data_IF_380290803769
#
_entry.id   IF_380290803769
#
_cell.length_a   1.000
_cell.length_b   1.000
_cell.length_c   1.000
_cell.angle_alpha   90.00
_cell.angle_beta   90.00
_cell.angle_gamma   90.00
#
_symmetry.space_group_name_H-M   'P 1'
#
loop_
_entity.id
_entity.type
_entity.pdbx_description
1 polymer ?
#
# COMPACT_ATOMS: atom_id res chain seq x y z
N UNK A 1 13.24 -18.35 7.45
CA UNK A 1 13.67 -16.84 7.63
C UNK A 1 12.40 -16.00 7.67
N UNK A 2 12.72 -14.68 8.33
CA UNK A 2 11.44 -14.53 8.45
C UNK A 2 11.40 -13.00 8.24
N UNK A 3 10.46 -11.99 7.89
CA UNK A 3 10.45 -10.88 7.84
C UNK A 3 9.53 -10.12 7.82
N UNK A 4 9.14 -8.52 7.94
CA UNK A 4 7.81 -7.92 8.17
C UNK A 4 7.14 -8.55 8.66
N UNK A 5 5.96 -8.03 8.74
CA UNK A 5 5.11 -8.61 10.27
C UNK A 5 3.33 -8.18 9.98
N UNK A 6 3.09 -6.80 9.49
CA UNK A 6 1.56 -6.34 9.86
C UNK A 6 1.22 -6.45 8.26
N UNK A 7 0.19 -6.50 8.02
CA UNK A 7 -0.50 -6.88 6.59
C UNK A 7 -1.03 -5.06 5.78
N UNK A 8 0.00 -4.92 4.98
CA UNK A 8 0.14 -3.66 4.28
C UNK A 8 0.81 -2.31 4.63
N UNK A 9 2.21 -3.01 5.86
CA UNK A 9 2.49 -1.98 5.96
C UNK A 9 4.15 -2.40 5.07
N UNK A 10 5.12 -1.48 4.85
CA UNK A 10 6.65 -1.97 4.82
C UNK A 10 7.45 -2.80 5.43
N UNK A 11 8.43 -3.87 5.17
CA UNK A 11 8.85 -4.01 6.26
C UNK A 11 10.02 -3.87 6.80
N UNK A 12 10.06 -3.33 8.16
CA UNK A 12 11.17 -2.38 9.04
C UNK A 12 12.33 -3.49 9.33
N UNK A 13 11.89 -5.05 9.05
CA UNK A 13 13.29 -6.48 10.03
C UNK A 13 12.71 -7.39 8.62
N UNK A 14 14.24 -7.96 8.51
CA UNK A 14 13.63 -9.40 8.44
C UNK A 14 15.38 -10.10 8.53
N UNK A 15 14.90 -11.50 9.12
CA UNK A 15 16.12 -12.29 9.46
C UNK A 15 16.21 -13.60 8.52
N UNK A 16 17.70 -13.94 8.10
CA UNK A 16 17.80 -15.40 7.31
C UNK A 16 19.01 -16.07 8.28
N UNK A 17 18.75 -17.75 8.70
CA UNK A 17 19.25 -18.54 9.34
C UNK A 17 20.12 -19.53 8.20
N UNK A 18 21.42 -19.41 7.70
CA UNK A 18 21.85 -19.92 6.50
C UNK A 18 23.14 -21.03 7.52
N UNK A 19 23.08 -21.86 6.29
CA UNK A 19 24.02 -22.64 6.85
C UNK A 19 25.19 -22.47 6.03
N UNK A 20 26.24 -22.53 6.54
CA UNK A 20 27.66 -21.73 6.20
C UNK A 20 28.47 -23.21 6.27
N UNK A 21 29.46 -24.09 5.61
CA UNK A 21 30.71 -24.71 5.91
C UNK A 21 31.83 -24.09 6.89
N UNK A 22 31.81 -24.32 7.69
CA UNK A 22 33.57 -23.70 8.61
C UNK A 22 34.37 -22.69 7.79
N UNK A 23 35.15 -23.34 6.83
CA UNK A 23 35.99 -22.86 5.86
C UNK A 23 35.86 -21.83 5.47
N UNK A 24 34.36 -21.64 4.84
CA UNK A 24 33.86 -20.35 4.49
C UNK A 24 32.87 -19.46 5.12
N UNK A 25 32.89 -19.54 6.30
CA UNK A 25 32.54 -18.40 7.46
C UNK A 25 33.22 -17.34 7.24
N UNK A 26 34.74 -17.15 7.24
CA UNK A 26 35.15 -15.79 6.53
C UNK A 26 34.87 -15.32 5.95
N UNK A 27 34.63 -15.99 4.30
CA UNK A 27 34.16 -15.37 3.19
C UNK A 27 32.69 -14.78 3.53
N UNK A 28 32.25 -15.76 3.97
CA UNK A 28 30.93 -15.01 4.52
C UNK A 28 30.47 -14.02 5.37
N UNK A 29 32.01 -13.53 6.27
CA UNK A 29 31.34 -12.64 6.68
C UNK A 29 32.14 -11.54 5.97
N UNK A 30 32.88 -11.50 4.66
CA UNK A 30 33.94 -10.18 4.03
C UNK A 30 32.29 -10.03 2.79
N UNK A 31 31.65 -10.94 2.22
CA UNK A 31 30.27 -10.81 1.44
C UNK A 31 29.39 -9.78 2.39
N UNK A 32 28.74 -10.30 3.24
CA UNK A 32 28.00 -9.61 4.23
C UNK A 32 28.63 -8.02 4.54
N UNK A 33 29.41 -7.86 4.94
CA UNK A 33 30.43 -6.61 5.29
C UNK A 33 30.24 -5.53 4.03
N UNK A 34 30.69 -6.31 2.53
CA UNK A 34 30.52 -5.24 1.74
C UNK A 34 28.99 -4.96 1.22
N UNK A 35 28.41 -6.13 1.19
CA UNK A 35 27.13 -5.82 0.94
C UNK A 35 26.06 -4.87 1.78
N UNK A 36 26.28 -4.68 2.85
CA UNK A 36 26.53 -3.96 4.26
C UNK A 36 26.44 -2.33 4.23
N UNK A 37 27.85 -2.31 3.36
CA UNK A 37 28.56 -1.08 2.79
C UNK A 37 27.83 -0.54 1.76
N UNK A 38 27.56 -1.12 0.73
CA UNK A 38 27.01 -1.32 -0.61
C UNK A 38 25.83 -0.56 -0.11
N UNK A 39 24.46 -1.27 0.66
CA UNK A 39 23.35 -0.38 0.70
C UNK A 39 23.40 0.63 1.85
N UNK A 40 24.28 0.49 2.13
CA UNK A 40 24.47 1.94 3.16
C UNK A 40 24.74 2.94 2.00
N UNK A 41 25.62 2.78 1.06
CA UNK A 41 25.82 3.80 0.05
C UNK A 41 24.76 3.94 -1.27
N UNK A 42 23.96 2.66 -0.95
CA UNK A 42 22.42 3.19 -2.03
C UNK A 42 21.78 3.96 -0.99
N UNK A 43 21.14 3.55 0.35
CA UNK A 43 20.01 3.86 0.88
C UNK A 43 20.15 4.58 2.31
N UNK A 44 21.57 5.14 2.05
CA UNK A 44 21.68 5.39 4.10
C UNK A 44 20.93 7.41 3.69
N UNK A 45 20.87 7.81 2.70
CA UNK A 45 20.09 8.80 2.81
C UNK A 45 18.58 8.62 3.11
N UNK A 46 17.80 7.82 2.56
CA UNK A 46 16.24 7.79 2.79
C UNK A 46 16.28 6.61 3.83
N UNK A 47 17.17 5.54 4.33
CA UNK A 47 16.92 5.22 5.26
C UNK A 47 18.11 4.78 6.51
N UNK A 48 18.94 5.79 7.21
CA UNK A 48 20.10 6.12 7.81
C UNK A 48 20.15 5.13 8.75
N UNK A 49 18.83 4.58 8.99
CA UNK A 49 19.24 3.03 10.58
C UNK A 49 19.66 2.03 9.89
N UNK A 50 19.28 2.01 8.56
CA UNK A 50 19.86 0.42 7.61
C UNK A 50 20.81 -0.26 8.00
N UNK A 51 20.90 -1.85 8.65
CA UNK A 51 22.15 -2.16 8.80
C UNK A 51 22.10 -3.59 8.38
N UNK A 52 22.81 -3.93 7.42
CA UNK A 52 22.91 -5.61 7.54
C UNK A 52 24.10 -6.48 8.78
N UNK A 53 23.49 -7.59 9.15
CA UNK A 53 24.36 -8.45 10.00
C UNK A 53 25.02 -9.87 9.71
N UNK A 54 25.56 -10.15 10.35
CA UNK A 54 25.70 -11.77 10.20
C UNK A 54 26.39 -12.02 11.53
N UNK A 55 25.50 -13.04 12.24
CA UNK A 55 26.01 -13.08 14.00
C UNK A 55 26.12 -14.91 13.53
N UNK A 56 26.84 -15.66 14.41
CA UNK A 56 27.25 -16.89 14.43
C UNK A 56 26.32 -17.32 15.98
N UNK A 57 25.12 -18.44 15.39
CA UNK A 57 25.15 -19.06 16.24
C UNK A 57 25.01 -20.54 16.69
N UNK A 58 25.02 -20.45 18.62
CA UNK A 58 25.89 -21.22 19.01
C UNK A 58 25.54 -22.85 18.34
N UNK A 59 24.77 -22.96 18.18
CA UNK A 59 23.66 -24.21 17.62
C UNK A 59 23.76 -24.95 16.25
N UNK A 60 23.96 -25.49 15.78
CA UNK A 60 23.10 -25.80 14.26
C UNK A 60 21.58 -26.48 14.64
N UNK A 61 21.21 -25.52 13.71
CA UNK A 61 19.93 -26.23 13.49
C UNK A 61 19.51 -28.22 12.66
N UNK A 62 18.98 -28.50 13.77
CA UNK A 62 18.28 -30.18 12.58
C UNK A 62 18.20 -29.85 11.24
N UNK A 63 17.60 -29.16 10.92
CA UNK A 63 16.82 -29.12 9.34
C UNK A 63 17.21 -27.75 8.46
N UNK A 64 17.41 -28.03 7.45
CA UNK A 64 17.41 -26.57 6.38
C UNK A 64 16.56 -26.97 4.91
N UNK A 65 16.37 -25.93 4.51
CA UNK A 65 16.02 -26.12 3.41
C UNK A 65 16.68 -26.97 2.30
N UNK A 66 16.10 -27.64 1.57
CA UNK A 66 16.85 -28.44 0.46
C UNK A 66 17.62 -27.19 -0.68
N UNK A 67 18.84 -27.52 -0.96
CA UNK A 67 19.34 -26.53 -2.12
C UNK A 67 18.45 -26.33 -3.51
N UNK A 68 17.60 -26.69 -3.67
CA UNK A 68 16.64 -26.85 -4.87
C UNK A 68 15.12 -25.77 -4.40
N UNK A 69 15.04 -25.92 -2.71
CA UNK A 69 13.93 -25.39 -2.31
C UNK A 69 14.72 -23.63 -1.57
N UNK A 70 16.22 -23.68 -1.69
CA UNK A 70 16.40 -22.46 -1.58
C UNK A 70 16.38 -21.69 -2.97
N UNK A 71 17.24 -22.19 -4.23
CA UNK A 71 17.05 -21.58 -5.25
C UNK A 71 15.86 -20.75 -5.48
N UNK A 72 14.79 -22.20 -5.91
CA UNK A 72 13.24 -21.36 -5.64
C UNK A 72 12.83 -20.71 -4.63
N UNK A 73 12.67 -20.50 -3.97
CA UNK A 73 12.44 -19.26 -3.11
C UNK A 73 13.24 -18.14 -3.02
N UNK A 74 14.90 -17.99 -3.41
CA UNK A 74 15.47 -17.01 -4.13
C UNK A 74 15.01 -16.46 -5.46
N UNK A 75 14.66 -17.47 -6.05
CA UNK A 75 14.06 -16.95 -7.85
C UNK A 75 12.50 -16.33 -7.40
N UNK A 76 11.21 -17.02 -6.16
CA UNK A 76 10.16 -16.33 -5.98
C UNK A 76 10.05 -14.75 -5.40
N UNK A 77 11.45 -14.88 -4.49
CA UNK A 77 11.68 -12.99 -4.03
C UNK A 77 12.16 -12.63 -5.20
N UNK A 78 13.02 -12.83 -5.73
CA UNK A 78 13.19 -12.28 -7.02
C UNK A 78 12.10 -11.63 -8.30
N UNK A 79 11.35 -11.98 -8.20
CA UNK A 79 10.31 -12.69 -9.46
C UNK A 79 9.27 -11.66 -9.30
N UNK A 80 9.06 -11.36 -8.02
CA UNK A 80 7.82 -11.18 -7.12
C UNK A 80 7.94 -9.30 -7.55
N UNK A 81 7.07 -8.64 -7.70
CA UNK A 81 6.87 -7.66 -8.12
C UNK A 81 7.01 -6.54 -6.85
N UNK A 82 7.82 -5.91 -6.42
CA UNK A 82 8.05 -5.22 -4.96
C UNK A 82 8.21 -3.46 -5.51
N UNK A 83 7.91 -2.68 -5.08
CA UNK A 83 7.41 -1.00 -5.06
C UNK A 83 6.38 -0.49 -5.80
N UNK A 84 7.16 0.71 -6.69
CA UNK A 84 5.71 1.26 -7.70
C UNK A 84 5.89 1.32 -8.85
N UNK A 85 5.17 0.48 -9.75
CA UNK A 85 4.68 -0.23 -10.49
C UNK A 85 4.43 0.71 -12.10
N UNK A 86 3.51 1.62 -11.68
CA UNK A 86 2.92 2.47 -12.41
C UNK A 86 2.86 4.02 -11.88
N UNK A 87 2.88 4.91 -12.21
CA UNK A 87 2.19 6.30 -11.91
C UNK A 87 1.16 6.80 -12.62
N UNK A 88 0.12 7.17 -11.86
CA UNK A 88 -0.76 7.70 -12.66
C UNK A 88 -0.99 8.67 -13.84
N UNK A 89 -1.14 8.46 -14.71
CA UNK A 89 -1.48 9.37 -16.22
C UNK A 89 -2.55 10.23 -15.90
N UNK A 90 -3.54 10.31 -14.98
CA UNK A 90 -4.82 11.26 -14.59
C UNK A 90 -4.16 12.14 -13.79
N UNK A 91 -3.18 12.12 -12.95
CA UNK A 91 -3.13 12.51 -11.70
C UNK A 91 -1.48 12.55 -11.21
N UNK A 92 -1.00 13.31 -11.86
CA UNK A 92 0.48 13.86 -11.72
C UNK A 92 0.99 13.27 -10.23
N UNK A 93 2.00 12.97 -10.05
CA UNK A 93 2.68 12.40 -8.57
C UNK A 93 1.92 11.65 -7.92
N UNK A 94 0.86 10.89 -8.33
CA UNK A 94 0.29 9.86 -7.52
C UNK A 94 0.61 8.91 -8.06
N UNK A 95 0.91 7.27 -7.39
CA UNK A 95 1.13 6.27 -7.74
C UNK A 95 -0.07 5.42 -7.85
N UNK A 96 -0.75 4.86 -9.52
CA UNK A 96 -1.51 4.17 -9.78
C UNK A 96 -1.38 2.48 -9.45
N UNK A 97 -0.53 1.61 -9.39
CA UNK A 97 -0.33 0.34 -9.38
C UNK A 97 0.99 0.44 -8.41
N UNK A 98 0.96 -0.48 -7.38
CA UNK A 98 2.02 -1.17 -6.65
C UNK A 98 1.68 -2.29 -6.10
N UNK A 99 3.39 -3.29 -5.69
CA UNK A 99 3.53 -4.34 -4.68
C UNK A 99 4.15 -3.87 -3.72
N UNK A 100 4.07 -4.57 -3.08
CA UNK A 100 4.42 -5.19 -1.76
C UNK A 100 5.01 -6.32 -0.93
N UNK A 101 6.44 -6.70 -0.74
CA UNK A 101 6.55 -8.29 -0.05
C UNK A 101 6.37 -7.65 1.19
N UNK A 102 4.92 -7.90 2.27
CA UNK A 102 4.66 -7.75 3.74
C UNK A 102 5.47 -8.64 4.50
N UNK A 103 5.68 -9.67 4.01
CA UNK A 103 5.63 -10.75 5.19
C UNK A 103 6.41 -11.86 4.30
N UNK A 104 7.33 -12.26 5.14
CA UNK A 104 7.69 -13.60 4.60
C UNK A 104 8.01 -14.30 6.48
N UNK A 105 7.29 -15.53 6.25
CA UNK A 105 7.75 -16.95 7.56
C UNK A 105 7.50 -17.84 7.21
N UNK A 106 7.79 -18.41 8.26
CA UNK A 106 7.11 -20.17 8.62
C UNK A 106 5.71 -20.13 8.95
N UNK A 107 5.02 -20.87 8.13
CA UNK A 107 3.93 -21.27 8.62
C UNK A 107 3.72 -22.82 9.67
N UNK A 108 4.82 -23.51 9.10
CA UNK A 108 4.48 -24.91 9.70
C UNK A 108 5.96 -25.46 8.99
N UNK A 109 6.42 -26.83 9.47
CA UNK A 109 7.28 -27.56 9.13
C UNK A 109 6.89 -27.76 7.73
N UNK A 110 8.13 -27.51 6.50
CA UNK A 110 8.65 -27.63 4.92
C UNK A 110 7.13 -26.44 4.50
N UNK A 111 6.56 -24.91 5.59
CA UNK A 111 5.60 -24.85 4.49
C UNK A 111 6.05 -23.43 5.01
N UNK A 112 6.46 -22.41 4.00
CA UNK A 112 6.99 -21.00 4.16
C UNK A 112 5.82 -20.16 3.09
N UNK A 113 5.15 -19.07 3.71
CA UNK A 113 4.24 -18.02 3.08
C UNK A 113 4.87 -16.64 3.14
N UNK A 114 4.48 -16.80 1.94
CA UNK A 114 5.18 -14.77 1.34
C UNK A 114 3.62 -14.32 1.31
N UNK A 115 3.45 -13.27 1.98
CA UNK A 115 2.33 -12.35 1.66
C UNK A 115 3.02 -10.76 0.94
N UNK A 116 1.91 -10.98 -0.21
CA UNK A 116 1.99 -9.42 -1.45
C UNK A 116 0.96 -9.07 -1.06
N UNK A 117 1.13 -7.59 -0.80
CA UNK A 117 0.13 -6.32 -1.00
C UNK A 117 0.02 -5.78 -2.01
N UNK A 118 -0.94 -6.19 -3.11
CA UNK A 118 -1.05 -5.11 -4.57
C UNK A 118 -2.14 -4.29 -4.23
N UNK A 119 -2.00 -3.20 -4.85
CA UNK A 119 -2.36 -2.45 -4.75
C UNK A 119 -2.48 -1.77 -6.30
N UNK A 120 -3.89 -1.20 -7.16
CA UNK A 120 -3.96 -0.58 -8.02
C UNK A 120 -5.47 0.31 -7.93
N UNK A 121 -5.52 1.79 -8.03
CA UNK A 121 -6.65 2.46 -8.36
C UNK A 121 -6.89 2.26 -9.77
N UNK A 122 -6.46 0.97 -10.79
CA UNK A 122 -7.41 0.86 -11.67
C UNK A 122 -7.67 -0.81 -11.85
N UNK A 123 -8.85 -1.16 -11.54
CA UNK A 123 -9.57 -2.70 -11.35
C UNK A 123 -8.56 -3.52 -12.51
N UNK A 124 -8.41 -3.51 -14.10
CA UNK A 124 -7.79 -4.24 -14.92
C UNK A 124 -6.44 -4.11 -14.87
N UNK A 125 -5.88 -3.34 -14.26
CA UNK A 125 -4.28 -3.35 -13.76
C UNK A 125 -4.51 -4.22 -12.62
N UNK A 126 -4.88 -4.05 -11.83
CA UNK A 126 -4.66 -5.17 -10.75
C UNK A 126 -4.81 -6.65 -10.73
N UNK A 127 -5.85 -6.54 -11.86
CA UNK A 127 -6.15 -8.12 -12.61
C UNK A 127 -4.64 -8.61 -12.88
N UNK A 128 -4.49 -7.73 -13.96
CA UNK A 128 -2.54 -8.31 -14.95
C UNK A 128 -1.95 -8.11 -13.50
N UNK A 129 -1.92 -7.80 -12.25
CA UNK A 129 -0.68 -7.90 -11.24
C UNK A 129 -0.78 -9.10 -11.05
N UNK A 130 -2.88 -9.49 -10.12
CA UNK A 130 -2.66 -10.82 -9.84
C UNK A 130 -2.31 -11.97 -10.49
N UNK A 131 -2.55 -11.99 -12.08
CA UNK A 131 -1.79 -12.83 -12.94
C UNK A 131 -0.17 -13.12 -12.82
N UNK A 132 0.21 -11.91 -12.93
CA UNK A 132 1.76 -11.80 -12.74
C UNK A 132 2.39 -12.73 -11.25
N UNK A 133 2.01 -12.43 -10.44
CA UNK A 133 2.02 -12.74 -8.89
C UNK A 133 1.75 -14.59 -9.18
N UNK A 134 0.39 -14.67 -9.69
CA UNK A 134 0.13 -16.22 -9.63
C UNK A 134 1.07 -16.91 -10.69
N UNK A 135 1.46 -16.56 -11.92
CA UNK A 135 2.28 -17.11 -13.06
C UNK A 135 3.40 -17.11 -12.31
N UNK A 136 4.78 -16.13 -11.38
CA UNK A 136 5.63 -16.23 -10.62
C UNK A 136 5.18 -17.44 -9.81
N UNK A 137 4.63 -17.70 -9.06
CA UNK A 137 4.42 -18.84 -8.45
C UNK A 137 4.62 -20.28 -8.53
N UNK A 138 3.58 -19.56 -9.34
CA UNK A 138 3.27 -21.09 -10.38
C UNK A 138 4.40 -22.05 -10.79
N UNK A 139 5.78 -21.30 -11.98
CA UNK A 139 6.48 -21.24 -12.23
C UNK A 139 7.61 -22.24 -11.01
N UNK A 140 7.65 -21.94 -9.69
CA UNK A 140 8.43 -21.94 -8.80
C UNK A 140 7.40 -23.16 -8.04
N UNK A 141 6.88 -23.56 -8.33
CA UNK A 141 5.71 -24.69 -7.55
C UNK A 141 5.23 -24.66 -6.63
N UNK A 142 4.99 -22.86 -6.21
CA UNK A 142 4.17 -22.13 -5.50
C UNK A 142 2.77 -22.21 -5.35
N UNK A 143 2.06 -22.11 -4.38
CA UNK A 143 0.58 -21.52 -4.93
C UNK A 143 0.34 -20.19 -4.63
N UNK A 144 -0.78 -19.44 -5.08
CA UNK A 144 -0.89 -18.08 -4.69
C UNK A 144 -2.62 -17.92 -4.96
N UNK A 145 -2.91 -17.31 -3.36
CA UNK A 145 -3.98 -17.37 -3.30
C UNK A 145 -4.46 -15.88 -2.96
N UNK A 146 -5.66 -15.22 -3.88
CA UNK A 146 -5.88 -14.00 -3.09
C UNK A 146 -7.28 -13.67 -2.72
N UNK A 147 -6.97 -12.62 -1.55
CA UNK A 147 -8.55 -12.35 -1.11
C UNK A 147 -9.47 -11.87 -1.48
N UNK A 148 -10.41 -11.52 -1.17
CA UNK A 148 -11.70 -10.29 -1.48
C UNK A 148 -11.20 -9.18 -1.99
N UNK A 149 -10.06 -8.61 -1.59
CA UNK A 149 -9.55 -7.34 -1.55
C UNK A 149 -10.63 -6.24 -1.35
N UNK A 150 -10.25 -4.91 -1.64
CA UNK A 150 -11.12 -3.85 -2.02
C UNK A 150 -11.22 -2.78 -3.09
N UNK A 151 -11.73 -2.72 -3.85
CA UNK A 151 -12.01 -2.01 -5.34
C UNK A 151 -10.99 -0.98 -5.10
N UNK A 152 -10.13 -0.60 -6.59
CA UNK A 152 -9.74 0.71 -6.58
C UNK A 152 -11.05 1.59 -7.00
N UNK A 153 -10.73 2.87 -6.74
CA UNK A 153 -11.57 4.22 -6.52
C UNK A 153 -10.75 5.30 -7.85
N UNK A 154 -11.26 5.31 -9.21
CA UNK A 154 -10.97 6.77 -9.62
C UNK A 154 -11.88 7.43 -9.20
N UNK A 155 -11.15 8.80 -9.34
CA UNK A 155 -12.37 9.76 -8.47
C UNK A 155 -12.85 10.73 -10.41
N UNK A 156 -14.12 10.76 -10.05
CA UNK A 156 -14.41 11.65 -11.09
C UNK A 156 -14.72 13.13 -10.57
N UNK A 157 -13.57 14.07 -11.71
CA UNK A 157 -13.61 15.42 -10.93
C UNK A 157 -14.24 16.31 -11.75
N UNK A 158 -14.90 15.56 -12.41
CA UNK A 158 -16.08 16.55 -13.03
C UNK A 158 -17.51 15.66 -12.19
N UNK A 159 -17.80 15.27 -11.69
CA UNK A 159 -18.79 14.91 -11.15
C UNK A 159 -19.50 16.25 -9.87
N UNK A 160 -20.80 16.69 -9.72
CA UNK A 160 -21.31 17.70 -9.13
C UNK A 160 -20.90 18.08 -7.65
N UNK A 161 -20.92 17.30 -6.84
CA UNK A 161 -20.93 16.74 -5.63
C UNK A 161 -19.21 17.23 -5.51
N UNK A 162 -18.56 16.84 -6.90
CA UNK A 162 -16.99 17.05 -6.50
C UNK A 162 -16.38 18.58 -6.52
N UNK A 163 -17.28 19.28 -7.67
CA UNK A 163 -17.15 20.70 -8.24
C UNK A 163 -17.84 21.55 -6.90
N UNK A 164 -18.70 21.20 -6.30
CA UNK A 164 -19.12 21.88 -5.02
C UNK A 164 -18.23 21.66 -3.95
N UNK A 165 -17.90 20.47 -3.48
CA UNK A 165 -16.77 20.87 -2.56
C UNK A 165 -15.95 21.16 -2.72
N UNK A 166 -15.36 21.31 -4.05
CA UNK A 166 -13.46 22.19 -4.62
C UNK A 166 -13.93 23.66 -4.30
N UNK A 167 -15.43 23.61 -4.08
CA UNK A 167 -15.65 25.23 -4.21
C UNK A 167 -15.90 25.56 -2.45
N UNK A 168 -16.52 24.66 -1.85
CA UNK A 168 -16.85 24.93 -0.17
C UNK A 168 -15.59 24.87 0.22
N UNK A 169 -14.32 24.07 0.22
CA UNK A 169 -13.51 23.80 0.38
C UNK A 169 -12.80 25.22 -0.05
N UNK A 170 -12.46 25.69 -1.06
CA UNK A 170 -11.83 26.98 -1.10
C UNK A 170 -12.07 27.94 -0.19
N UNK A 171 -13.57 28.06 0.07
CA UNK A 171 -14.09 29.14 0.90
C UNK A 171 -13.90 28.75 2.01
N UNK A 172 -13.54 27.52 2.76
CA UNK A 172 -13.31 27.09 4.12
C UNK A 172 -11.50 27.71 4.90
N UNK A 173 -11.20 27.31 3.52
CA UNK A 173 -9.31 27.19 3.42
C UNK A 173 -8.94 28.04 3.08
N UNK A 174 -9.42 28.81 1.79
CA UNK A 174 -8.72 30.06 1.43
C UNK A 174 -7.71 29.70 0.39
N UNK A 175 -7.83 28.43 -0.22
CA UNK A 175 -6.45 27.84 -1.09
C UNK A 175 -7.40 26.81 -2.04
N UNK A 176 -6.70 26.80 -2.92
CA UNK A 176 -7.35 24.95 -4.21
C UNK A 176 -7.02 23.89 -2.97
N UNK A 177 -8.13 23.06 -3.30
CA UNK A 177 -7.57 22.12 -3.19
C UNK A 177 -7.16 20.97 -3.72
N UNK A 178 -5.71 20.48 -3.14
CA UNK A 178 -5.18 19.63 -3.90
C UNK A 178 -6.05 18.11 -3.77
N UNK A 179 -6.47 17.61 -5.52
CA UNK A 179 -7.28 16.37 -5.69
C UNK A 179 -5.93 15.53 -5.63
N UNK A 180 -5.91 14.54 -4.45
CA UNK A 180 -5.00 13.48 -4.26
C UNK A 180 -6.12 12.28 -4.83
N UNK A 181 -5.39 11.03 -5.38
CA UNK A 181 -5.51 9.98 -5.26
C UNK A 181 -5.23 9.08 -4.00
N UNK A 182 -5.63 8.60 -3.13
CA UNK A 182 -5.49 8.01 -2.03
C UNK A 182 -5.06 6.79 -2.83
N UNK A 183 -3.40 6.39 -2.61
CA UNK A 183 -2.81 4.72 -2.99
C UNK A 183 -3.50 4.16 -1.78
N UNK A 184 -4.23 3.45 -1.42
CA UNK A 184 -4.57 2.52 0.15
C UNK A 184 -6.13 2.35 -0.53
N UNK A 185 -6.46 1.42 1.04
CA UNK A 185 -7.74 0.51 0.58
C UNK A 185 -8.61 1.77 1.02
N UNK A 186 -9.87 1.97 0.36
CA UNK A 186 -10.39 2.85 0.74
C UNK A 186 -12.13 2.31 1.02
N UNK A 187 -12.93 2.19 1.85
CA UNK A 187 -14.50 2.05 2.70
C UNK A 187 -15.27 2.45 1.45
N UNK A 188 -14.81 3.96 1.12
CA UNK A 188 -15.90 4.59 -0.18
C UNK A 188 -15.54 3.42 -1.30
N UNK A 189 -14.65 3.01 -1.83
CA UNK A 189 -14.43 2.46 -3.04
C UNK A 189 -15.49 1.36 -2.89
N UNK A 190 -15.52 0.22 -2.14
CA UNK A 190 -16.37 -0.53 -1.62
C UNK A 190 -17.84 -0.04 -1.93
N UNK A 191 -18.45 0.88 -1.14
CA UNK A 191 -19.60 1.75 -1.31
C UNK A 191 -19.88 1.68 -2.61
N UNK A 192 -18.85 2.55 -3.46
CA UNK A 192 -19.08 3.28 -5.18
C UNK A 192 -19.49 2.01 -5.71
N UNK A 193 -18.69 0.62 -5.27
CA UNK A 193 -18.69 -0.71 -6.22
C UNK A 193 -20.33 -0.94 -6.41
N UNK A 194 -20.99 -0.84 -4.97
CA UNK A 194 -21.98 -1.92 -4.66
C UNK A 194 -23.07 -0.72 -4.97
N UNK A 195 -23.13 0.99 -4.75
CA UNK A 195 -23.74 1.23 -5.56
C UNK A 195 -23.63 2.62 -7.01
N UNK A 196 -23.75 2.02 -8.23
CA UNK A 196 -23.07 2.68 -9.08
C UNK A 196 -23.27 4.25 -9.55
N UNK A 197 -24.67 4.52 -8.95
CA UNK A 197 -24.77 6.06 -9.23
C UNK A 197 -24.17 7.09 -8.08
N UNK A 198 -24.22 6.60 -7.29
CA UNK A 198 -23.75 7.22 -6.15
C UNK A 198 -22.32 8.39 -6.12
N UNK A 199 -22.38 9.23 -5.75
CA UNK A 199 -21.22 10.50 -5.94
C UNK A 199 -20.49 10.22 -4.63
N UNK A 200 -19.72 10.24 -4.28
CA UNK A 200 -18.85 10.39 -3.09
C UNK A 200 -17.26 11.58 -3.33
N UNK A 201 -17.10 11.95 -2.46
CA UNK A 201 -15.83 12.79 -1.72
C UNK A 201 -15.49 12.11 -0.49
N UNK A 202 -14.22 12.27 -0.07
CA UNK A 202 -13.49 12.13 1.15
C UNK A 202 -12.48 12.82 1.84
N UNK A 203 -13.06 13.51 2.48
CA UNK A 203 -11.78 14.69 3.26
C UNK A 203 -12.33 13.85 4.68
N UNK A 204 -11.31 15.05 5.42
CA UNK A 204 -10.96 14.74 6.98
C UNK A 204 -9.62 15.99 7.21
N UNK A 205 -9.66 15.73 8.99
CA UNK A 205 -8.27 16.78 9.08
C UNK A 205 -7.04 15.99 8.93
N UNK A 206 -6.22 16.86 8.96
CA UNK A 206 -4.65 16.82 9.12
C UNK A 206 -4.20 15.81 10.10
N UNK A 207 -4.44 14.57 9.84
CA UNK A 207 -3.66 13.35 11.06
C UNK A 207 -2.32 12.72 10.45
N UNK A 208 -1.57 12.91 11.84
CA UNK A 208 -0.39 12.71 11.33
C UNK A 208 -0.03 11.30 12.23
N UNK A 209 0.78 10.14 11.35
CA UNK A 209 1.38 9.15 12.40
C UNK A 209 0.07 7.69 11.68
N UNK A 210 -1.35 8.09 11.07
CA UNK A 210 -2.10 7.48 11.30
C UNK A 210 -1.94 5.89 11.36
N UNK A 211 -2.66 4.78 11.98
CA UNK A 211 -1.99 3.27 12.17
C UNK A 211 -0.91 3.33 12.68
N UNK A 212 0.09 4.17 13.44
CA UNK A 212 1.03 3.83 13.93
C UNK A 212 0.85 4.47 15.48
N UNK A 213 2.38 3.68 16.18
CA UNK A 213 2.63 4.52 17.48
C UNK A 213 2.76 6.42 17.25
N UNK A 214 1.55 7.04 18.06
CA UNK A 214 2.16 8.36 17.88
C UNK A 214 1.36 9.07 17.05
N UNK A 215 0.17 8.44 16.68
CA UNK A 215 -1.20 9.04 16.05
C UNK A 215 -1.30 10.21 16.66
N UNK A 216 -1.82 11.74 15.79
CA UNK A 216 -1.82 12.74 16.82
C UNK A 216 -2.84 13.23 15.53
N UNK A 217 -3.87 14.17 16.05
CA UNK A 217 -4.44 15.33 15.41
C UNK A 217 -4.59 16.43 15.31
N UNK A 218 -4.30 17.39 14.23
CA UNK A 218 -3.80 18.51 13.94
C UNK A 218 -5.94 19.64 14.49
N UNK A 219 -5.76 19.73 15.99
CA UNK A 219 -7.00 20.13 16.28
C UNK A 219 -7.40 22.23 15.25
N UNK A 220 -6.90 22.36 14.85
CA UNK A 220 -7.54 23.76 14.51
C UNK A 220 -8.02 22.92 13.07
N UNK A 221 -7.33 21.98 12.29
CA UNK A 221 -8.06 21.63 11.04
C UNK A 221 -9.45 20.95 11.28
N UNK A 222 -9.58 20.23 12.70
CA UNK A 222 -10.62 19.47 12.46
C UNK A 222 -11.74 20.64 12.81
N UNK A 223 -11.70 21.88 13.09
CA UNK A 223 -12.98 22.77 12.83
C UNK A 223 -13.10 22.80 11.73
N UNK A 224 -12.10 22.99 10.69
CA UNK A 224 -12.35 23.11 9.51
C UNK A 224 -12.83 22.57 8.62
N UNK A 225 -12.61 20.99 9.04
CA UNK A 225 -13.44 19.83 8.56
C UNK A 225 -14.83 19.96 8.97
N UNK A 226 -15.19 20.47 10.08
CA UNK A 226 -16.24 20.20 10.52
C UNK A 226 -17.20 21.70 9.79
N UNK A 227 -16.47 22.68 9.80
CA UNK A 227 -16.94 23.94 9.07
C UNK A 227 -17.64 23.46 7.15
N UNK A 228 -16.76 22.73 6.69
CA UNK A 228 -16.50 22.08 5.49
C UNK A 228 -18.19 21.79 5.05
N UNK A 229 -18.03 20.10 6.38
CA UNK A 229 -18.91 19.40 6.06
C UNK A 229 -20.40 20.24 6.56
N UNK A 230 -20.69 21.07 7.58
CA UNK A 230 -21.65 21.87 7.24
C UNK A 230 -22.36 22.71 6.07
N UNK A 231 -21.12 23.28 5.36
CA UNK A 231 -21.25 24.28 4.53
C UNK A 231 -21.44 22.96 3.10
N UNK A 232 -20.74 22.00 3.44
CA UNK A 232 -21.33 21.23 1.65
C UNK A 232 -22.98 20.54 2.30
N UNK A 233 -23.41 20.30 3.69
CA UNK A 233 -24.60 19.79 3.92
C UNK A 233 -25.42 21.14 3.47
N UNK A 234 -25.31 21.93 3.74
CA UNK A 234 -26.48 23.27 3.39
C UNK A 234 -26.30 23.64 2.09
N UNK A 235 -25.06 23.47 1.33
CA UNK A 235 -25.20 23.49 -0.26
C UNK A 235 -26.21 21.98 -0.73
N UNK A 236 -25.87 20.98 -0.21
CA UNK A 236 -26.80 20.00 -1.39
C UNK A 236 -28.18 20.31 -0.37
N UNK A 237 -28.69 20.52 0.59
CA UNK A 237 -29.41 20.58 0.95
C UNK A 237 -30.42 22.36 -0.37
N UNK A 238 -29.91 23.01 -0.44
CA UNK A 238 -30.28 24.21 -1.29
C UNK A 238 -30.34 23.61 -2.69
N UNK A 239 -29.28 22.91 -3.13
CA UNK A 239 -29.42 22.59 -4.58
C UNK A 239 -30.59 21.19 -4.83
N UNK A 240 -31.28 20.56 -3.67
CA UNK A 240 -32.15 19.81 -3.83
C UNK A 240 -33.19 20.66 -3.79
N UNK A 241 -33.67 21.48 -2.78
CA UNK A 241 -35.02 22.51 -3.25
C UNK A 241 -35.30 22.85 -4.53
N UNK A 242 -33.75 23.13 -5.11
CA UNK A 242 -34.42 23.84 -6.50
C UNK A 242 -34.68 23.11 -7.52
N UNK A 243 -34.38 21.56 -7.72
CA UNK A 243 -34.89 20.40 -8.60
C UNK A 243 -36.03 20.34 -7.89
N UNK A 244 -36.83 20.56 -6.85
CA UNK A 244 -38.12 20.25 -6.62
C UNK A 244 -38.96 21.00 -6.96
N UNK A 245 -39.04 22.33 -6.98
CA UNK A 245 -39.15 24.03 -7.67
C UNK A 245 -39.27 23.46 -9.05
N UNK A 246 -38.75 23.18 -9.83
CA UNK A 246 -38.54 23.12 -11.05
C UNK A 246 -39.43 21.88 -11.47
N UNK A 247 -39.63 20.72 -10.64
CA UNK A 247 -40.24 20.03 -11.35
C UNK A 247 -41.78 20.45 -10.98
N UNK A 248 -42.43 20.98 -10.13
CA UNK A 248 -43.83 21.55 -9.39
C UNK A 248 -43.62 22.81 -10.34
N UNK A 249 -43.26 23.43 -10.78
CA UNK A 249 -43.73 24.05 -12.01
C UNK A 249 -44.24 23.69 -13.61
N UNK A 250 -44.10 22.41 -13.57
CA UNK A 250 -44.77 21.81 -15.03
C UNK A 250 -45.61 20.83 -14.93
N UNK A 251 -46.76 21.06 -13.91
CA UNK A 251 -48.06 20.71 -13.27
C UNK A 251 -48.80 21.58 -13.66
#
# INVERSE_FOLDING_TARGET
MEGGGRHGAEPGEATATIAVPAADLPRAKEVVTQVDVELRAEHGRSSPEIQLRLEQRAHAEDSALSEESTERLLDLMLLLPDGVLRQSAEIPGSVETSSTIARVRQEAPGMLEVLVVLRSTVPSALRALKARVARAAQRLVATADFGAGFPGWTPNRTAPLVVMAQEVFRKVEGRAVALASLHGSSEVAALLERIPHLEAVSFGPDVAGAKQPGECVKVDSVEKTWDLTRRLLERLAASESLDSDLQAVDL
#
